data_IF_556523683620
#
_entry.id   IF_556523683620
#
_cell.length_a   1.000
_cell.length_b   1.000
_cell.length_c   1.000
_cell.angle_alpha   90.00
_cell.angle_beta   90.00
_cell.angle_gamma   90.00
#
_symmetry.space_group_name_H-M   'P 1'
#
loop_
_entity.id
_entity.type
_entity.pdbx_description
1 polymer ?
#
# COMPACT_ATOMS: atom_id res chain seq x y z
N UNK A 1 -49.48 -14.01 -1.04
CA UNK A 1 -49.92 -13.49 0.02
C UNK A 1 -48.06 -13.09 0.27
N UNK A 2 -47.94 -12.12 0.41
CA UNK A 2 -46.51 -11.08 0.81
C UNK A 2 -47.14 -10.89 2.83
N UNK A 3 -45.98 -11.96 3.48
CA UNK A 3 -46.28 -11.72 4.96
C UNK A 3 -45.45 -9.98 4.70
N UNK A 4 -45.61 -9.46 6.34
CA UNK A 4 -45.00 -8.25 6.68
C UNK A 4 -43.79 -9.33 7.93
N UNK A 5 -42.64 -9.02 7.36
CA UNK A 5 -41.91 -9.54 8.73
C UNK A 5 -41.69 -8.26 9.60
N UNK A 6 -42.30 -8.43 10.64
CA UNK A 6 -42.09 -7.29 11.64
C UNK A 6 -41.34 -7.22 13.06
N UNK A 7 -40.69 -6.40 13.44
CA UNK A 7 -40.53 -6.82 15.10
C UNK A 7 -41.29 -6.86 16.06
N UNK A 8 -41.70 -8.12 16.27
CA UNK A 8 -42.85 -8.45 17.29
C UNK A 8 -42.73 -7.60 18.53
N UNK A 9 -41.78 -7.51 19.46
CA UNK A 9 -41.54 -6.59 20.43
C UNK A 9 -41.60 -5.03 20.23
N UNK A 10 -42.10 -4.35 19.14
CA UNK A 10 -42.21 -3.34 19.18
C UNK A 10 -43.46 -3.00 17.74
N UNK A 11 -44.33 -3.73 17.69
CA UNK A 11 -45.20 -3.80 16.82
C UNK A 11 -46.62 -3.56 17.95
N UNK A 12 -47.22 -2.74 17.58
CA UNK A 12 -48.54 -2.63 18.02
C UNK A 12 -49.61 -3.14 17.02
N UNK A 13 -49.34 -3.23 16.03
CA UNK A 13 -50.49 -3.89 15.03
C UNK A 13 -50.10 -4.19 13.14
N UNK A 14 -50.47 -4.72 12.36
CA UNK A 14 -50.06 -4.55 11.44
C UNK A 14 -51.20 -4.51 9.92
N UNK A 15 -51.04 -3.11 9.54
CA UNK A 15 -52.28 -2.67 8.34
C UNK A 15 -51.75 -3.09 7.24
N UNK A 16 -52.34 -3.83 6.14
CA UNK A 16 -51.61 -4.49 5.04
C UNK A 16 -50.67 -5.37 4.82
N UNK A 17 -49.65 -5.01 4.05
CA UNK A 17 -48.40 -5.37 4.34
C UNK A 17 -47.39 -4.80 5.00
N UNK A 18 -47.57 -3.82 5.74
CA UNK A 18 -46.91 -2.92 6.94
C UNK A 18 -47.38 -2.93 8.20
N UNK A 19 -46.31 -2.98 9.19
CA UNK A 19 -46.07 -3.08 10.31
C UNK A 19 -46.61 -1.60 10.81
N UNK A 20 -47.10 -1.78 12.27
CA UNK A 20 -47.78 -0.53 12.68
C UNK A 20 -46.67 -0.81 13.97
N UNK A 21 -46.19 0.73 14.32
CA UNK A 21 -45.02 0.45 15.55
C UNK A 21 -45.41 1.09 16.76
N UNK A 22 -45.02 0.32 17.82
CA UNK A 22 -45.44 1.09 19.30
C UNK A 22 -44.17 2.03 19.55
N UNK A 23 -44.38 2.49 20.60
CA UNK A 23 -43.29 3.39 21.37
C UNK A 23 -42.18 3.41 21.33
N UNK A 24 -41.42 3.75 20.29
CA UNK A 24 -39.67 3.37 20.34
C UNK A 24 -39.73 2.45 19.32
N UNK A 25 -40.48 1.69 18.45
CA UNK A 25 -40.26 1.17 16.96
C UNK A 25 -40.18 2.31 16.24
N UNK A 26 -38.96 2.06 15.43
CA UNK A 26 -38.51 2.94 14.62
C UNK A 26 -38.68 1.83 12.82
N UNK A 27 -38.76 2.97 12.26
CA UNK A 27 -38.59 2.34 10.35
C UNK A 27 -40.09 1.16 9.68
N UNK A 28 -40.10 0.89 9.20
CA UNK A 28 -40.80 -0.17 8.62
C UNK A 28 -41.09 -1.62 8.97
N UNK A 29 -40.38 -1.76 9.54
CA UNK A 29 -40.06 -3.10 10.66
C UNK A 29 -39.58 -3.56 11.59
N UNK A 30 -40.28 -1.90 12.33
CA UNK A 30 -40.57 -1.56 14.09
C UNK A 30 -39.34 -1.69 14.64
N UNK A 31 -38.29 -1.53 14.22
CA UNK A 31 -37.03 -1.96 15.03
C UNK A 31 -36.72 -0.88 15.92
N UNK A 32 -35.65 -1.66 17.30
CA UNK A 32 -35.59 -1.06 18.18
C UNK A 32 -34.65 0.09 18.60
N UNK A 33 -34.47 0.36 17.72
CA UNK A 33 -33.69 2.27 17.35
C UNK A 33 -33.43 3.08 16.60
N UNK A 34 -33.85 4.12 16.83
CA UNK A 34 -34.16 5.12 15.79
C UNK A 34 -32.09 5.32 14.93
N UNK A 35 -32.07 4.60 13.97
CA UNK A 35 -31.65 5.27 13.42
C UNK A 35 -31.06 6.86 13.10
N UNK A 36 -30.50 7.62 13.64
CA UNK A 36 -29.95 9.16 13.49
C UNK A 36 -30.21 9.40 12.40
N UNK A 37 -31.10 10.00 11.94
CA UNK A 37 -30.98 11.09 10.75
C UNK A 37 -30.21 12.17 11.00
N UNK A 38 -28.58 11.53 10.30
CA UNK A 38 -27.14 12.25 11.02
C UNK A 38 -25.92 11.73 10.33
N UNK A 39 -26.53 9.95 10.37
CA UNK A 39 -25.35 9.51 9.55
C UNK A 39 -24.96 10.07 8.20
N UNK A 40 -24.00 11.25 7.64
CA UNK A 40 -23.68 11.60 6.81
C UNK A 40 -23.75 10.47 5.68
N UNK A 41 -24.24 10.30 4.49
CA UNK A 41 -24.13 9.36 3.57
C UNK A 41 -23.14 8.36 3.87
N UNK A 42 -23.82 7.17 3.84
CA UNK A 42 -23.15 6.00 3.85
C UNK A 42 -21.97 5.87 2.64
N UNK A 43 -21.01 5.52 2.62
CA UNK A 43 -20.52 6.00 1.55
C UNK A 43 -20.89 4.95 0.46
N UNK A 44 -21.28 5.37 -0.69
CA UNK A 44 -22.07 5.40 -1.70
C UNK A 44 -21.43 3.77 -2.17
N UNK A 45 -22.09 2.63 -2.20
CA UNK A 45 -21.77 1.41 -2.70
C UNK A 45 -20.61 1.50 -4.01
N UNK A 46 -21.32 2.39 -4.81
CA UNK A 46 -20.46 2.71 -6.26
C UNK A 46 -19.58 3.95 -6.13
N UNK A 47 -18.68 4.54 -5.04
CA UNK A 47 -18.06 5.09 -5.00
C UNK A 47 -16.91 4.33 -5.75
N UNK A 48 -16.43 3.64 -6.89
CA UNK A 48 -15.64 3.41 -7.26
C UNK A 48 -14.05 4.27 -7.19
N UNK A 49 -14.10 4.49 -5.80
CA UNK A 49 -12.72 5.46 -5.74
C UNK A 49 -11.84 3.62 -5.58
N UNK A 50 -11.19 3.85 -6.62
CA UNK A 50 -10.02 3.02 -6.74
C UNK A 50 -8.80 3.70 -6.00
N UNK A 51 -9.06 3.75 -4.56
CA UNK A 51 -8.13 4.11 -3.91
C UNK A 51 -7.04 3.01 -3.07
N UNK A 52 -6.04 3.31 -3.02
CA UNK A 52 -5.33 2.23 -2.14
C UNK A 52 -5.81 2.18 -0.76
N UNK A 53 -6.10 1.20 -0.80
CA UNK A 53 -6.70 0.88 1.17
C UNK A 53 -5.56 0.57 1.19
N UNK A 54 -4.82 0.96 2.58
CA UNK A 54 -3.53 1.02 3.23
C UNK A 54 -4.30 -0.20 4.31
N UNK A 55 -3.06 -1.11 4.09
CA UNK A 55 -2.66 -2.07 5.56
C UNK A 55 -2.47 -1.18 7.01
N UNK A 56 -3.10 -0.99 8.28
CA UNK A 56 -2.31 -0.52 9.28
C UNK A 56 -1.98 -1.37 10.51
N UNK A 57 -0.99 -1.09 10.56
CA UNK A 57 -0.36 -1.93 11.87
C UNK A 57 -0.26 -3.01 11.76
N UNK A 58 0.08 -3.99 13.03
CA UNK A 58 -0.21 -6.00 13.00
C UNK A 58 1.42 -6.30 12.05
N UNK A 59 1.39 -7.77 11.78
CA UNK A 59 2.72 -8.20 11.30
C UNK A 59 1.84 -8.98 9.98
N UNK A 60 2.97 -9.29 8.61
CA UNK A 60 2.63 -9.70 7.97
C UNK A 60 4.04 -10.47 7.04
N UNK A 61 4.29 -11.68 6.88
CA UNK A 61 4.87 -12.92 6.09
C UNK A 61 5.17 -12.58 4.98
N UNK A 62 4.31 -12.57 4.26
CA UNK A 62 3.91 -11.95 2.78
C UNK A 62 3.10 -11.04 2.27
N UNK A 63 3.27 -10.63 1.11
CA UNK A 63 2.21 -10.24 0.27
C UNK A 63 1.88 -10.36 -0.87
N UNK A 64 0.22 -10.72 -0.81
CA UNK A 64 -0.04 -11.34 -1.52
C UNK A 64 -0.69 -10.25 -3.17
N UNK A 65 -0.39 -10.82 -4.42
CA UNK A 65 -0.91 -10.06 -5.40
C UNK A 65 -2.45 -9.35 -5.49
N UNK A 66 -2.51 -7.90 -5.47
CA UNK A 66 -3.49 -7.26 -6.16
C UNK A 66 -4.80 -7.72 -6.72
N UNK A 67 -6.07 -7.91 -6.06
CA UNK A 67 -7.01 -8.10 -7.15
C UNK A 67 -7.12 -7.15 -8.49
N UNK A 68 -7.39 -8.04 -9.80
CA UNK A 68 -7.31 -7.01 -10.81
C UNK A 68 -7.98 -6.18 -10.58
N UNK A 69 -7.06 -4.54 -11.15
CA UNK A 69 -7.26 -3.60 -11.23
C UNK A 69 -7.07 -2.66 -9.71
N UNK A 70 -6.68 -3.20 -9.18
CA UNK A 70 -5.78 -2.70 -7.61
C UNK A 70 -4.84 -1.66 -8.57
N UNK A 71 -4.45 -0.15 -7.81
CA UNK A 71 -3.39 0.82 -8.69
C UNK A 71 -2.47 1.17 -7.39
N UNK A 72 -2.19 -0.02 -6.71
CA UNK A 72 -1.12 -0.08 -5.56
C UNK A 72 -1.37 -0.57 -4.60
N UNK A 73 -0.09 -0.54 -3.47
CA UNK A 73 0.20 -0.88 -2.48
C UNK A 73 0.52 -0.17 -1.18
N UNK A 74 -0.43 0.01 -0.17
CA UNK A 74 -0.12 0.76 0.70
C UNK A 74 -0.10 0.21 2.44
N UNK A 75 1.27 0.43 3.23
CA UNK A 75 1.60 -0.06 4.37
C UNK A 75 1.94 0.82 5.33
N UNK A 76 1.25 0.86 6.19
CA UNK A 76 1.41 1.87 7.37
C UNK A 76 1.62 1.07 8.83
N UNK A 77 2.94 1.46 9.31
CA UNK A 77 3.13 1.05 10.35
C UNK A 77 3.31 -0.79 10.78
N UNK A 78 3.25 -1.24 9.88
CA UNK A 78 3.30 -2.63 9.39
C UNK A 78 4.55 -3.02 9.47
N UNK A 79 4.97 -4.76 10.26
CA UNK A 79 6.28 -5.24 10.53
C UNK A 79 5.73 -6.74 9.38
N UNK A 80 6.97 -6.28 8.79
CA UNK A 80 7.35 -7.90 8.22
C UNK A 80 8.02 -8.61 8.71
N UNK A 81 7.20 -9.89 8.65
CA UNK A 81 8.04 -10.87 9.48
C UNK A 81 9.03 -11.70 8.20
N UNK A 82 9.45 -11.55 7.38
CA UNK A 82 9.74 -12.15 6.25
C UNK A 82 10.33 -11.49 5.22
N UNK A 83 11.35 -11.15 4.32
CA UNK A 83 11.65 -10.80 3.40
C UNK A 83 10.44 -10.38 2.66
N UNK A 84 10.47 -9.27 1.63
CA UNK A 84 8.96 -9.01 0.75
C UNK A 84 10.34 -9.01 -0.88
N UNK A 85 9.37 -9.41 -1.74
CA UNK A 85 9.90 -9.20 -2.61
C UNK A 85 8.18 -8.79 -4.08
N UNK A 86 8.47 -7.12 -4.31
CA UNK A 86 7.62 -6.88 -4.89
C UNK A 86 7.73 -6.98 -6.31
N UNK A 87 7.24 -8.15 -6.92
CA UNK A 87 7.14 -8.54 -8.44
C UNK A 87 6.30 -7.60 -8.86
N UNK A 88 6.69 -6.86 -9.98
CA UNK A 88 6.66 -5.90 -10.93
C UNK A 88 5.23 -6.26 -12.15
N UNK A 89 5.99 -7.36 -12.39
CA UNK A 89 4.86 -8.15 -13.66
C UNK A 89 3.58 -8.63 -13.56
N UNK A 90 3.14 -9.43 -12.20
CA UNK A 90 1.81 -9.43 -11.62
C UNK A 90 1.09 -8.04 -11.84
N UNK A 91 1.45 -6.97 -11.66
CA UNK A 91 0.27 -5.65 -12.03
C UNK A 91 -0.24 -5.53 -13.28
N UNK A 92 -1.26 -6.22 -13.72
CA UNK A 92 -2.05 -6.12 -15.03
C UNK A 92 -2.54 -4.46 -14.73
N UNK A 93 -1.84 -3.79 -15.24
CA UNK A 93 -2.12 -2.51 -15.38
C UNK A 93 -1.52 -1.68 -16.43
N UNK A 94 -1.84 -2.23 -17.80
CA UNK A 94 -1.05 -1.47 -18.93
C UNK A 94 -1.45 -0.02 -18.74
N UNK A 95 -0.61 0.77 -19.14
CA UNK A 95 -0.63 2.55 -18.82
C UNK A 95 -1.10 2.90 -17.94
N UNK A 96 -1.12 2.53 -16.52
CA UNK A 96 -1.15 2.71 -15.26
C UNK A 96 -0.04 2.91 -14.40
N UNK A 97 0.05 3.57 -13.59
CA UNK A 97 1.38 4.33 -12.90
C UNK A 97 0.97 3.24 -11.24
N UNK A 98 1.64 2.51 -11.27
CA UNK A 98 1.38 1.54 -9.74
C UNK A 98 2.12 2.55 -8.62
N UNK A 99 1.34 2.62 -7.93
CA UNK A 99 1.51 3.50 -6.31
C UNK A 99 1.66 2.76 -5.69
N UNK A 100 3.11 2.61 -4.85
CA UNK A 100 3.58 1.56 -3.18
C UNK A 100 3.73 2.68 -2.18
N UNK A 101 3.47 2.38 -1.07
CA UNK A 101 3.70 3.50 0.14
C UNK A 101 4.06 2.67 1.36
N UNK A 102 5.08 2.17 1.49
CA UNK A 102 5.19 2.09 3.08
C UNK A 102 6.21 2.98 4.06
N UNK A 103 4.97 3.13 4.96
CA UNK A 103 5.16 4.69 5.88
C UNK A 103 5.52 3.84 7.24
N UNK A 104 6.49 4.22 7.81
CA UNK A 104 6.89 3.44 9.45
C UNK A 104 6.71 2.14 9.60
N UNK A 105 7.09 1.23 8.37
CA UNK A 105 7.11 0.03 8.16
C UNK A 105 8.54 -0.64 9.18
N UNK A 106 8.20 -1.64 9.64
CA UNK A 106 9.40 -2.37 10.09
C UNK A 106 9.74 -3.79 8.49
N UNK A 107 10.74 -3.67 7.80
CA UNK A 107 10.93 -4.55 6.86
C UNK A 107 12.00 -5.71 7.18
N UNK A 108 12.10 -6.90 7.08
CA UNK A 108 12.93 -7.24 7.29
C UNK A 108 14.31 -8.08 5.79
N UNK A 109 13.48 -7.43 4.86
CA UNK A 109 14.49 -7.19 3.77
C UNK A 109 12.66 -6.90 2.45
N UNK A 110 13.41 -6.52 1.71
CA UNK A 110 12.44 -5.39 0.82
C UNK A 110 13.56 -5.03 -0.88
N UNK A 111 12.73 -6.44 -2.21
CA UNK A 111 13.15 -5.88 -3.73
C UNK A 111 12.03 -5.96 -4.22
N UNK A 112 12.51 -4.97 -5.46
CA UNK A 112 11.72 -4.41 -5.79
C UNK A 112 12.04 -4.51 -7.12
N UNK A 113 11.36 -5.58 -7.69
CA UNK A 113 11.72 -6.19 -9.42
C UNK A 113 10.89 -5.26 -10.51
N UNK A 114 10.95 -4.38 -11.37
CA UNK A 114 10.39 -3.69 -12.43
C UNK A 114 9.90 -4.92 -13.37
N UNK A 115 8.97 -4.06 -14.25
CA UNK A 115 8.37 -5.00 -15.32
C UNK A 115 8.75 -4.19 -16.40
N UNK A 116 8.86 -3.09 -16.31
CA UNK A 116 8.72 -1.95 -17.72
C UNK A 116 7.92 -1.22 -17.44
N UNK A 117 6.65 -1.28 -16.39
CA UNK A 117 5.58 -0.46 -16.07
C UNK A 117 6.22 0.87 -15.16
N UNK A 118 5.23 1.80 -15.38
CA UNK A 118 5.51 3.25 -14.30
C UNK A 118 5.18 2.69 -13.14
N UNK A 119 6.10 3.30 -11.98
CA UNK A 119 5.37 2.98 -11.05
C UNK A 119 6.65 4.09 -9.53
N UNK A 120 5.38 4.32 -8.78
CA UNK A 120 5.82 5.46 -7.61
C UNK A 120 5.46 4.41 -6.65
N UNK A 121 7.20 4.66 -6.09
CA UNK A 121 7.55 3.82 -4.57
C UNK A 121 7.95 4.61 -3.41
N UNK A 122 7.19 4.97 -2.29
CA UNK A 122 7.67 5.70 -1.13
C UNK A 122 8.06 4.84 -0.08
N UNK A 123 8.79 5.12 0.20
CA UNK A 123 9.79 4.37 1.89
C UNK A 123 9.79 5.43 2.49
N UNK A 124 8.92 5.80 3.59
CA UNK A 124 8.91 7.11 4.56
C UNK A 124 9.36 6.23 5.92
N UNK A 125 10.14 6.86 6.68
CA UNK A 125 10.30 6.77 7.77
C UNK A 125 10.23 5.17 8.39
N UNK A 126 10.92 4.41 7.64
CA UNK A 126 10.78 3.22 7.54
C UNK A 126 11.73 2.20 8.20
N UNK A 127 11.95 0.89 8.85
CA UNK A 127 13.41 0.09 9.13
C UNK A 127 13.31 -0.89 8.19
N UNK A 128 14.85 -1.09 8.29
CA UNK A 128 14.98 -2.28 7.72
C UNK A 128 15.91 -2.74 8.57
N UNK A 129 16.19 -3.97 8.91
CA UNK A 129 16.89 -4.09 9.94
C UNK A 129 17.90 -5.80 9.93
N UNK A 130 17.48 -6.71 8.87
CA UNK A 130 18.16 -7.66 8.45
C UNK A 130 18.75 -7.57 6.95
N UNK A 131 18.25 -7.66 5.89
CA UNK A 131 18.06 -8.11 4.92
C UNK A 131 18.66 -6.64 3.90
N UNK A 132 18.25 -6.60 2.78
CA UNK A 132 18.63 -5.76 1.94
C UNK A 132 17.69 -4.85 0.86
N UNK A 133 17.60 -3.64 0.97
CA UNK A 133 16.73 -3.01 -0.37
C UNK A 133 17.23 -3.19 -1.41
N UNK A 134 16.81 -4.13 -2.34
CA UNK A 134 17.50 -4.63 -3.40
C UNK A 134 16.13 -3.74 -4.14
N UNK A 135 16.69 -3.24 -5.68
CA UNK A 135 16.31 -2.75 -6.83
C UNK A 135 16.72 -3.65 -8.32
N UNK A 136 15.78 -4.27 -8.75
CA UNK A 136 16.55 -4.86 -10.17
C UNK A 136 14.97 -4.91 -11.19
N UNK A 137 15.69 -5.04 -12.24
CA UNK A 137 14.63 -4.98 -13.91
C UNK A 137 14.45 -3.68 -14.18
N UNK A 138 13.55 -3.64 -15.29
CA UNK A 138 13.41 -2.18 -15.94
C UNK A 138 12.49 -1.55 -15.29
N UNK A 139 12.23 -0.29 -15.03
CA UNK A 139 11.42 1.21 -14.41
C UNK A 139 10.71 1.73 -15.68
N UNK A 140 9.62 1.57 -16.19
CA UNK A 140 9.36 2.19 -17.58
C UNK A 140 9.70 4.06 -17.25
N UNK A 141 9.25 4.73 -18.27
CA UNK A 141 9.12 6.03 -18.32
C UNK A 141 8.62 6.74 -16.78
N UNK A 142 9.28 7.76 -16.49
CA UNK A 142 8.51 8.70 -15.69
C UNK A 142 7.90 8.28 -14.45
N UNK A 143 8.94 7.14 -13.89
CA UNK A 143 8.92 6.18 -12.36
C UNK A 143 9.91 6.76 -11.19
N UNK A 144 9.34 6.93 -10.38
CA UNK A 144 9.94 7.87 -9.01
C UNK A 144 9.69 6.73 -7.73
N UNK A 145 11.07 6.63 -7.48
CA UNK A 145 11.35 5.93 -6.22
C UNK A 145 12.11 6.82 -5.49
N UNK A 146 11.23 6.95 -3.93
CA UNK A 146 11.78 7.98 -2.33
C UNK A 146 12.01 7.13 -1.50
N UNK A 147 12.74 7.15 -0.82
CA UNK A 147 13.47 6.47 0.41
C UNK A 147 13.92 7.84 0.89
N UNK A 148 12.85 8.31 2.58
CA UNK A 148 13.36 9.08 2.83
C UNK A 148 13.05 9.17 4.45
N UNK A 149 14.08 9.51 4.89
CA UNK A 149 14.03 9.49 6.86
C UNK A 149 13.80 8.17 7.31
N UNK A 150 14.78 6.89 6.07
CA UNK A 150 14.25 5.92 7.01
C UNK A 150 15.85 5.33 7.12
N UNK A 151 15.60 4.12 8.30
CA UNK A 151 16.81 3.45 8.60
C UNK A 151 17.34 2.19 8.46
N UNK A 152 18.12 2.09 7.57
CA UNK A 152 18.49 0.67 6.62
C UNK A 152 19.72 0.25 7.05
N UNK A 153 19.43 -0.09 7.98
CA UNK A 153 20.49 -0.90 8.59
C UNK A 153 20.56 -2.45 8.55
N UNK A 154 21.54 -2.85 7.83
CA UNK A 154 21.82 -4.65 7.69
C UNK A 154 22.62 -4.94 7.98
N UNK A 155 22.48 -6.54 7.98
CA UNK A 155 23.89 -7.13 8.16
C UNK A 155 24.14 -7.60 7.11
N UNK A 156 23.25 -7.72 6.20
CA UNK A 156 23.93 -8.25 4.73
C UNK A 156 25.09 -7.25 3.98
N UNK A 157 25.90 -7.80 3.07
CA UNK A 157 26.75 -6.57 2.74
C UNK A 157 26.70 -5.72 2.03
N UNK A 158 26.00 -5.50 1.69
CA UNK A 158 25.12 -3.78 1.10
C UNK A 158 23.69 -3.79 1.75
N UNK A 159 23.53 -2.35 2.27
CA UNK A 159 22.54 -2.09 2.51
C UNK A 159 21.45 -1.70 1.16
N UNK A 160 22.00 -1.28 0.24
CA UNK A 160 20.91 -0.83 -1.43
C UNK A 160 21.87 -1.36 -2.14
N UNK A 161 21.05 -2.14 -3.05
CA UNK A 161 21.73 -3.20 -3.68
C UNK A 161 21.13 -2.45 -5.45
N UNK A 162 21.62 -2.66 -6.40
CA UNK A 162 21.40 -2.34 -7.79
C UNK A 162 21.98 -3.53 -8.67
N UNK A 163 20.87 -4.49 -9.80
CA UNK A 163 21.34 -5.75 -10.60
C UNK A 163 20.11 -5.40 -11.43
N UNK A 164 20.78 -5.13 -12.62
CA UNK A 164 20.21 -5.49 -13.45
C UNK A 164 19.01 -4.85 -13.64
N UNK A 165 19.68 -3.10 -13.37
CA UNK A 165 18.48 -2.03 -13.11
C UNK A 165 18.40 -1.29 -13.63
N UNK A 166 17.34 -0.93 -14.79
CA UNK A 166 17.59 -0.10 -16.01
C UNK A 166 15.77 0.77 -15.29
N UNK A 167 16.36 2.39 -15.71
CA UNK A 167 15.42 3.34 -15.37
C UNK A 167 15.31 4.22 -16.48
N UNK A 168 13.92 3.87 -16.94
CA UNK A 168 13.57 5.01 -18.31
C UNK A 168 13.38 6.14 -18.32
N UNK A 169 13.50 6.94 -19.17
CA UNK A 169 13.58 8.42 -19.78
C UNK A 169 12.62 9.22 -18.19
N UNK A 170 13.26 10.39 -18.13
CA UNK A 170 12.63 10.96 -16.70
C UNK A 170 12.32 10.73 -15.48
N UNK A 171 12.69 9.01 -15.02
CA UNK A 171 12.64 9.00 -13.97
C UNK A 171 13.86 9.44 -13.10
N UNK A 172 13.12 9.29 -11.52
CA UNK A 172 14.03 10.06 -10.67
C UNK A 172 14.05 8.73 -9.27
N UNK A 173 15.14 8.64 -8.51
CA UNK A 173 15.48 7.41 -7.45
C UNK A 173 16.01 8.65 -6.59
N UNK A 174 15.33 8.83 -5.25
CA UNK A 174 15.63 9.88 -4.37
C UNK A 174 16.03 9.06 -3.13
N UNK A 175 17.18 9.05 -2.62
CA UNK A 175 17.51 8.72 -0.95
C UNK A 175 17.59 9.92 -0.15
N UNK A 176 17.25 10.41 0.64
CA UNK A 176 17.22 11.83 0.99
C UNK A 176 17.10 11.04 3.00
N UNK A 177 18.09 11.98 3.47
CA UNK A 177 17.95 11.60 5.00
C UNK A 177 17.58 10.30 5.67
N UNK A 178 18.36 9.44 4.78
CA UNK A 178 18.24 8.06 5.39
C UNK A 178 19.40 7.87 5.96
N UNK A 179 19.48 6.36 7.12
CA UNK A 179 20.63 6.37 8.26
C UNK A 179 20.48 4.88 6.62
N UNK A 180 21.79 4.65 6.63
CA UNK A 180 22.20 3.85 5.49
C UNK A 180 23.39 3.36 6.25
N UNK A 181 23.65 1.79 6.81
CA UNK A 181 24.24 0.41 7.28
C UNK A 181 24.71 -0.24 6.47
N UNK A 182 25.40 -1.09 6.06
CA UNK A 182 26.19 -1.95 5.43
C UNK A 182 27.12 -2.36 6.09
N UNK A 183 27.45 -3.63 5.92
CA UNK A 183 28.48 -4.57 6.20
C UNK A 183 29.83 -4.27 5.21
N UNK A 184 29.91 -4.00 4.42
CA UNK A 184 30.84 -3.88 3.18
C UNK A 184 30.32 -2.79 2.50
N UNK A 185 28.63 -2.35 2.39
CA UNK A 185 29.07 -0.93 1.35
C UNK A 185 27.40 -0.75 1.61
N UNK A 186 27.48 1.05 1.61
CA UNK A 186 26.04 1.05 2.50
C UNK A 186 25.24 1.24 0.72
N UNK A 187 26.06 1.64 -0.52
CA UNK A 187 25.32 1.44 -1.61
C UNK A 187 25.86 0.99 -2.86
N UNK A 188 25.52 -0.21 -3.20
CA UNK A 188 26.61 -0.85 -4.16
C UNK A 188 25.44 -1.34 -5.47
N UNK A 189 25.97 -0.73 -6.73
CA UNK A 189 25.85 -0.51 -7.84
C UNK A 189 26.52 -1.82 -8.59
N UNK A 190 25.90 -3.20 -8.69
CA UNK A 190 26.61 -4.30 -9.29
C UNK A 190 26.82 -4.61 -10.80
N UNK A 191 25.83 -4.55 -11.51
CA UNK A 191 26.19 -4.80 -13.29
C UNK A 191 24.62 -4.40 -13.86
N UNK A 192 25.36 -3.85 -14.76
CA UNK A 192 23.76 -3.11 -15.95
C UNK A 192 22.73 -2.20 -15.00
N UNK A 193 23.84 -1.31 -14.73
CA UNK A 193 22.86 -0.27 -14.50
C UNK A 193 22.71 0.69 -15.22
N UNK A 194 21.21 1.06 -16.09
CA UNK A 194 21.06 2.18 -16.76
C UNK A 194 20.19 3.36 -16.45
N UNK A 195 20.57 4.41 -16.53
CA UNK A 195 19.67 5.81 -16.12
C UNK A 195 19.28 6.44 -17.08
N UNK A 196 18.50 6.03 -18.53
CA UNK A 196 17.82 7.21 -19.61
C UNK A 196 17.37 8.52 -19.01
N UNK A 197 17.47 9.51 -19.02
CA UNK A 197 17.45 10.84 -19.24
C UNK A 197 16.77 11.16 -17.58
N UNK A 198 17.13 10.24 -16.41
CA UNK A 198 17.51 10.16 -15.16
C UNK A 198 17.77 10.62 -14.21
N UNK A 199 18.11 10.49 -12.98
CA UNK A 199 18.53 10.77 -11.96
C UNK A 199 18.54 9.50 -10.82
N UNK A 200 19.78 9.53 -10.10
CA UNK A 200 19.60 8.69 -8.53
C UNK A 200 20.32 10.11 -7.65
N UNK A 201 19.30 10.62 -6.92
CA UNK A 201 19.99 11.90 -5.94
C UNK A 201 19.99 11.10 -4.57
N UNK A 202 21.41 11.16 -3.98
CA UNK A 202 21.77 10.81 -2.88
C UNK A 202 22.14 11.96 -2.12
N UNK A 203 20.80 12.56 -1.18
CA UNK A 203 20.70 13.70 -0.19
C UNK A 203 20.86 13.75 1.06
N UNK A 204 21.83 13.91 2.05
CA UNK A 204 21.96 14.61 3.68
C UNK A 204 21.72 13.17 4.21
N UNK A 205 22.07 11.76 3.33
CA UNK A 205 21.85 10.31 4.22
C UNK A 205 23.32 10.53 5.06
N UNK A 206 23.29 9.62 5.87
CA UNK A 206 23.98 8.94 6.91
C UNK A 206 24.87 7.50 6.44
N UNK A 207 25.89 7.36 5.94
CA UNK A 207 26.26 6.51 5.23
C UNK A 207 27.11 5.61 6.80
N UNK A 208 27.32 4.48 6.63
CA UNK A 208 28.32 3.96 7.83
C UNK A 208 28.74 2.69 7.18
#
# INVERSE_FOLDING_TARGET
TVDAVCFAARTSGISGCECVCAAGGYGDTCLPAAVPDGLGTLPHPDAKDAEVRCVHGGSIGSVDFPDPGVRGLCFVKVTFTAAIVLELWSFDAPQQTLNITLLQCVLMGLSIRGSGARVHVDVKSSMLDSGALEFSGDFGASSQILVVGSALVTTSGHAIFFVAFVFGANSSLLLIKNRIEGNRYAVYFFSAVVVDGGGIIVKGNTLS
#
